data_IF_048546799942
#
_entry.id   IF_048546799942
#
_cell.length_a   1.000
_cell.length_b   1.000
_cell.length_c   1.000
_cell.angle_alpha   90.00
_cell.angle_beta   90.00
_cell.angle_gamma   90.00
#
_symmetry.space_group_name_H-M   'P 1'
#
loop_
_entity.id
_entity.type
_entity.pdbx_description
1 polymer ?
#
# COMPACT_ATOMS: atom_id res chain seq x y z
N UNK A 1 -22.24 -55.39 -38.08
CA UNK A 1 -21.10 -54.54 -37.94
C UNK A 1 -20.86 -53.10 -37.34
N UNK A 2 -20.70 -53.77 -35.43
CA UNK A 2 -21.02 -52.32 -34.68
C UNK A 2 -19.53 -52.51 -33.99
N UNK A 3 -18.82 -51.38 -34.19
CA UNK A 3 -17.92 -50.95 -33.26
C UNK A 3 -17.95 -50.78 -32.07
N UNK A 4 -16.88 -51.18 -30.89
CA UNK A 4 -17.10 -51.19 -29.56
C UNK A 4 -16.94 -49.52 -28.65
N UNK A 5 -17.93 -49.05 -28.35
CA UNK A 5 -17.98 -47.54 -27.84
C UNK A 5 -17.19 -47.63 -26.82
N UNK A 6 -16.00 -48.74 -26.11
CA UNK A 6 -15.18 -48.45 -25.45
C UNK A 6 -14.03 -47.74 -25.78
N UNK A 7 -13.48 -48.35 -27.32
CA UNK A 7 -12.13 -47.86 -27.92
C UNK A 7 -12.53 -46.25 -27.65
N UNK A 8 -13.46 -45.19 -27.85
CA UNK A 8 -13.66 -43.96 -27.82
C UNK A 8 -13.50 -42.93 -26.75
N UNK A 9 -13.87 -43.64 -25.52
CA UNK A 9 -13.53 -43.34 -23.99
C UNK A 9 -12.47 -43.48 -23.86
N UNK A 10 -11.66 -44.04 -23.98
CA UNK A 10 -9.90 -44.58 -23.41
C UNK A 10 -9.22 -43.47 -24.55
N UNK A 11 -9.53 -42.78 -25.55
CA UNK A 11 -9.07 -42.02 -26.38
C UNK A 11 -9.28 -40.59 -25.98
N UNK A 12 -10.49 -40.35 -25.43
CA UNK A 12 -10.78 -39.00 -24.46
C UNK A 12 -10.09 -38.92 -23.49
N UNK A 13 -10.02 -39.31 -22.16
CA UNK A 13 -9.44 -39.75 -20.97
C UNK A 13 -7.36 -39.12 -21.34
N UNK A 14 -7.17 -39.64 -22.45
CA UNK A 14 -5.35 -39.60 -22.97
C UNK A 14 -5.56 -38.38 -23.31
N UNK A 15 -6.37 -37.37 -23.99
CA UNK A 15 -6.08 -35.85 -24.01
C UNK A 15 -6.60 -35.30 -23.15
N UNK A 16 -6.97 -35.88 -21.41
CA UNK A 16 -7.12 -34.47 -20.78
C UNK A 16 -6.03 -34.41 -19.79
N UNK A 17 -5.98 -35.55 -20.11
CA UNK A 17 -4.64 -35.70 -19.30
C UNK A 17 -2.81 -34.95 -19.54
N UNK A 18 -2.76 -34.88 -21.09
CA UNK A 18 -1.68 -34.23 -21.51
C UNK A 18 -1.73 -32.39 -21.76
N UNK A 19 -2.89 -32.27 -21.74
CA UNK A 19 -3.25 -30.81 -21.65
C UNK A 19 -3.00 -29.81 -19.80
N UNK A 20 -2.67 -30.81 -18.88
CA UNK A 20 -2.30 -30.31 -17.57
C UNK A 20 -1.06 -29.65 -17.00
N UNK A 21 0.36 -30.14 -18.17
CA UNK A 21 1.41 -29.80 -17.67
C UNK A 21 2.50 -28.71 -18.17
N UNK A 22 1.83 -27.99 -19.27
CA UNK A 22 2.55 -26.36 -19.71
C UNK A 22 1.50 -25.14 -19.04
N UNK A 23 1.93 -25.13 -17.56
CA UNK A 23 1.67 -23.92 -16.87
C UNK A 23 2.58 -23.72 -16.12
N UNK A 24 3.97 -23.36 -16.69
CA UNK A 24 5.14 -22.95 -16.17
C UNK A 24 5.77 -21.98 -17.11
N UNK A 25 5.37 -20.59 -17.58
CA UNK A 25 5.71 -19.77 -18.08
C UNK A 25 6.81 -19.04 -17.17
N UNK A 26 8.45 -18.63 -17.92
CA UNK A 26 8.90 -17.84 -17.69
C UNK A 26 8.30 -16.63 -16.72
N UNK A 27 8.67 -16.38 -15.48
CA UNK A 27 8.50 -15.29 -14.63
C UNK A 27 8.31 -14.25 -15.59
N UNK A 28 6.65 -13.21 -15.59
CA UNK A 28 6.52 -12.06 -16.13
C UNK A 28 7.82 -11.11 -16.00
N UNK A 29 8.67 -10.12 -16.64
CA UNK A 29 9.33 -9.21 -16.88
C UNK A 29 8.80 -8.36 -15.50
N UNK A 30 9.35 -8.36 -14.47
CA UNK A 30 9.02 -6.95 -13.48
C UNK A 30 9.73 -5.86 -14.09
N UNK A 31 9.24 -5.28 -14.29
CA UNK A 31 10.09 -3.59 -14.33
C UNK A 31 10.76 -3.65 -13.26
N UNK A 32 11.94 -4.06 -12.78
CA UNK A 32 12.62 -3.91 -11.76
C UNK A 32 13.13 -2.07 -11.79
N UNK A 33 12.62 -1.69 -10.55
CA UNK A 33 12.85 -0.04 -10.85
C UNK A 33 14.23 -0.24 -10.76
N UNK A 34 15.30 0.71 -11.34
CA UNK A 34 16.41 1.42 -11.01
C UNK A 34 16.51 1.72 -10.29
N UNK A 35 17.49 1.67 -8.79
CA UNK A 35 17.55 2.44 -7.88
C UNK A 35 18.09 3.90 -8.67
N UNK A 36 17.54 5.16 -7.89
CA UNK A 36 18.06 6.37 -8.50
C UNK A 36 19.42 6.35 -7.86
N UNK A 37 19.89 6.70 -8.45
CA UNK A 37 21.81 7.25 -8.32
C UNK A 37 21.53 8.32 -7.54
N UNK A 38 21.66 8.61 -6.46
CA UNK A 38 21.61 9.64 -5.28
C UNK A 38 22.68 10.50 -5.69
N UNK A 39 22.47 11.42 -6.23
CA UNK A 39 23.07 12.63 -6.78
C UNK A 39 23.50 13.16 -5.32
N UNK A 40 24.56 13.04 -4.97
CA UNK A 40 25.42 13.90 -4.05
C UNK A 40 25.22 15.45 -4.35
N UNK A 41 24.16 15.94 -3.74
CA UNK A 41 23.79 17.80 -3.49
C UNK A 41 25.27 17.76 -2.65
N UNK A 42 26.01 18.79 -3.37
CA UNK A 42 26.82 19.57 -2.18
C UNK A 42 26.25 20.18 -0.67
N UNK A 43 26.60 19.28 0.70
CA UNK A 43 26.25 19.85 1.38
C UNK A 43 26.79 21.52 2.14
N UNK A 44 25.64 22.22 1.25
CA UNK A 44 25.57 23.54 1.85
C UNK A 44 25.59 23.82 3.50
N UNK A 45 26.56 24.18 4.12
CA UNK A 45 25.69 24.12 5.38
C UNK A 45 25.49 25.69 6.01
N UNK A 46 24.32 25.53 5.57
CA UNK A 46 23.88 26.75 5.86
C UNK A 46 22.98 26.43 7.09
N UNK A 47 23.86 27.32 8.50
CA UNK A 47 23.08 27.07 9.71
C UNK A 47 21.92 27.96 9.86
N UNK A 48 21.10 27.17 9.77
CA UNK A 48 19.62 27.40 10.03
C UNK A 48 19.54 28.26 11.36
N UNK A 49 19.11 28.98 11.79
CA UNK A 49 19.19 29.70 12.67
C UNK A 49 18.07 28.71 13.39
N UNK A 50 18.48 27.92 15.02
CA UNK A 50 17.67 27.47 15.81
C UNK A 50 16.46 27.84 15.96
N UNK A 51 15.42 27.62 15.33
CA UNK A 51 14.20 27.75 15.92
C UNK A 51 14.02 27.25 17.06
N UNK A 52 13.55 28.63 17.96
CA UNK A 52 13.16 27.97 19.60
C UNK A 52 11.68 27.23 19.22
N UNK A 53 11.72 25.60 19.16
CA UNK A 53 10.19 25.25 19.41
C UNK A 53 10.08 25.32 20.40
N UNK A 54 8.95 26.42 20.19
CA UNK A 54 7.93 26.71 20.87
C UNK A 54 7.30 24.84 21.22
N UNK A 55 7.12 24.47 22.55
CA UNK A 55 7.02 23.26 22.88
C UNK A 55 5.60 23.23 23.15
N UNK A 56 4.57 22.97 21.58
CA UNK A 56 3.33 23.25 21.29
C UNK A 56 2.39 21.81 22.33
N UNK A 57 1.55 21.87 22.76
CA UNK A 57 0.71 20.59 23.72
C UNK A 57 0.78 19.31 22.79
N UNK A 58 1.04 18.57 22.86
CA UNK A 58 0.71 17.15 22.29
C UNK A 58 -0.90 17.12 21.43
N UNK A 59 -1.52 17.16 19.71
CA UNK A 59 -2.35 17.20 19.84
C UNK A 59 -3.35 16.32 20.03
N UNK A 60 -4.68 16.47 20.43
CA UNK A 60 -6.15 16.00 20.42
C UNK A 60 -6.35 14.85 19.95
N UNK A 61 -7.02 13.84 20.06
CA UNK A 61 -7.47 12.92 19.34
C UNK A 61 -8.51 13.84 18.18
N UNK A 62 -8.85 14.63 18.36
CA UNK A 62 -10.00 15.23 17.74
C UNK A 62 -9.36 16.20 17.32
N UNK A 63 -8.36 16.86 17.08
CA UNK A 63 -7.31 17.39 16.46
C UNK A 63 -6.72 16.75 15.35
N UNK A 64 -6.24 15.70 15.60
CA UNK A 64 -6.08 14.28 14.37
C UNK A 64 -7.28 14.02 13.36
N UNK A 65 -8.34 13.94 13.97
CA UNK A 65 -9.21 13.67 13.17
C UNK A 65 -10.16 14.92 12.52
N UNK A 66 -10.00 16.38 12.71
CA UNK A 66 -10.75 16.83 12.01
C UNK A 66 -9.01 17.55 11.17
N UNK A 67 -8.01 16.76 11.28
CA UNK A 67 -6.69 17.34 10.38
C UNK A 67 -6.66 15.97 9.00
N UNK A 68 -6.86 14.87 9.62
CA UNK A 68 -7.44 13.81 8.68
C UNK A 68 -8.82 14.23 7.64
N UNK A 69 -9.79 14.42 8.31
CA UNK A 69 -11.10 14.86 7.40
C UNK A 69 -10.90 15.99 6.43
N UNK A 70 -10.03 16.96 6.88
CA UNK A 70 -9.99 18.36 6.42
C UNK A 70 -8.69 17.67 5.20
N UNK A 71 -7.90 16.72 5.09
CA UNK A 71 -7.12 16.53 3.69
C UNK A 71 -8.11 15.32 2.82
N UNK A 72 -8.54 14.09 3.43
CA UNK A 72 -8.90 12.75 2.84
C UNK A 72 -10.51 12.82 2.86
N UNK A 73 -11.63 14.02 3.62
CA UNK A 73 -12.82 13.65 3.62
C UNK A 73 -13.59 12.92 4.37
N UNK A 74 -14.59 12.51 3.37
CA UNK A 74 -15.12 11.08 3.45
C UNK A 74 -14.64 9.74 3.16
N UNK A 75 -13.42 10.30 2.58
CA UNK A 75 -12.57 8.61 2.04
C UNK A 75 -11.93 8.05 2.50
N UNK A 76 -11.80 8.59 3.53
CA UNK A 76 -10.94 7.36 5.11
C UNK A 76 -11.32 7.69 6.55
N UNK A 77 -11.36 6.65 7.41
CA UNK A 77 -11.89 6.83 8.51
C UNK A 77 -11.03 6.48 9.57
N UNK A 78 -11.20 7.39 10.38
CA UNK A 78 -10.41 7.14 11.42
C UNK A 78 -10.63 6.15 12.37
N UNK A 79 -9.89 5.00 13.03
CA UNK A 79 -10.72 4.11 13.65
C UNK A 79 -10.75 3.96 15.02
N UNK A 80 -12.22 4.26 15.85
CA UNK A 80 -12.12 4.43 17.21
C UNK A 80 -12.23 3.00 17.99
N UNK A 81 -11.60 3.21 19.63
CA UNK A 81 -11.32 2.00 20.17
C UNK A 81 -9.93 2.47 20.85
N UNK A 82 -10.24 1.73 21.74
CA UNK A 82 -9.31 1.50 22.92
C UNK A 82 -7.91 1.70 23.46
N UNK A 83 -7.02 2.04 22.28
CA UNK A 83 -6.00 2.71 21.99
C UNK A 83 -5.56 3.58 20.85
N UNK A 84 -4.53 4.47 21.30
CA UNK A 84 -4.07 5.76 20.97
C UNK A 84 -3.91 5.26 19.43
N UNK A 85 -4.91 6.17 18.96
CA UNK A 85 -5.51 6.10 16.81
C UNK A 85 -3.99 6.62 16.14
N UNK A 86 -3.12 7.13 16.81
CA UNK A 86 -2.10 7.97 16.82
C UNK A 86 -0.44 8.09 17.14
N UNK A 87 0.80 8.33 16.56
CA UNK A 87 1.32 8.56 17.11
C UNK A 87 2.14 9.84 16.75
N UNK A 88 2.85 10.54 17.59
CA UNK A 88 3.48 11.22 17.68
C UNK A 88 5.23 11.20 17.70
N UNK A 89 6.01 11.86 16.65
CA UNK A 89 7.63 11.71 16.89
C UNK A 89 8.07 11.99 15.28
N UNK A 90 9.37 11.86 15.70
CA UNK A 90 10.46 12.73 14.93
C UNK A 90 10.63 11.36 13.69
N UNK A 91 9.84 10.72 12.90
CA UNK A 91 9.99 9.49 12.34
C UNK A 91 10.78 9.96 10.88
N UNK A 92 11.41 11.06 10.09
CA UNK A 92 12.20 11.33 9.25
C UNK A 92 13.69 12.17 9.75
N UNK A 93 13.64 12.15 10.78
CA UNK A 93 14.61 12.76 11.20
C UNK A 93 14.94 14.49 10.72
N UNK A 94 14.18 15.21 10.51
CA UNK A 94 14.09 16.50 10.53
C UNK A 94 14.09 17.56 11.59
N UNK A 95 14.16 16.61 12.68
CA UNK A 95 13.70 17.31 14.10
C UNK A 95 12.01 17.92 14.02
N UNK A 96 11.57 17.92 12.63
CA UNK A 96 10.10 18.27 13.06
C UNK A 96 8.96 17.22 13.64
N UNK A 97 7.82 17.58 14.76
CA UNK A 97 7.11 16.31 15.10
C UNK A 97 6.12 15.91 13.97
N UNK A 98 6.21 14.49 13.34
CA UNK A 98 5.74 13.82 12.71
C UNK A 98 4.45 13.30 13.43
N UNK A 99 3.39 12.80 12.84
CA UNK A 99 2.16 12.26 12.87
C UNK A 99 2.02 10.92 12.32
N UNK A 100 1.36 9.79 12.67
CA UNK A 100 1.28 8.58 12.13
C UNK A 100 -0.16 8.27 12.59
N UNK A 101 -1.21 8.09 11.82
CA UNK A 101 -2.77 7.73 12.15
C UNK A 101 -3.20 6.62 11.46
N UNK A 102 -3.90 5.90 12.36
CA UNK A 102 -4.23 4.53 11.85
C UNK A 102 -5.94 4.72 11.10
N UNK A 103 -5.73 4.48 9.54
CA UNK A 103 -7.43 4.48 9.10
C UNK A 103 -7.63 3.57 8.37
N UNK A 104 -8.69 3.39 8.07
CA UNK A 104 -9.90 2.80 7.17
C UNK A 104 -10.36 3.34 6.10
N UNK A 105 -10.02 2.74 4.81
CA UNK A 105 -10.80 3.44 3.84
C UNK A 105 -12.43 3.31 3.75
N UNK A 106 -12.71 4.07 3.42
CA UNK A 106 -14.30 4.47 3.51
C UNK A 106 -15.09 3.05 2.40
N UNK A 107 -15.86 2.55 2.67
CA UNK A 107 -16.62 1.30 2.41
C UNK A 107 -17.07 1.52 0.92
N UNK A 108 -17.70 3.22 1.16
CA UNK A 108 -18.41 3.88 -0.02
C UNK A 108 -17.51 4.06 -0.68
N UNK A 109 -16.47 4.79 -0.82
CA UNK A 109 -15.86 5.08 -1.75
C UNK A 109 -14.82 4.28 -2.31
N UNK A 110 -14.44 2.73 -1.94
CA UNK A 110 -13.35 2.07 -2.51
C UNK A 110 -13.35 2.05 -3.94
N UNK A 111 -14.48 2.13 -4.71
CA UNK A 111 -14.22 2.05 -6.10
C UNK A 111 -13.21 3.68 -6.21
N UNK A 112 -13.70 4.42 -6.13
CA UNK A 112 -13.35 6.10 -6.39
C UNK A 112 -11.72 5.50 -6.08
N UNK A 113 -11.44 5.56 -4.67
CA UNK A 113 -10.21 5.46 -4.05
C UNK A 113 -9.25 4.30 -5.06
N UNK A 114 -9.92 3.25 -5.83
CA UNK A 114 -8.79 2.69 -5.97
C UNK A 114 -8.98 2.81 -8.00
N UNK A 115 -9.95 3.24 -8.43
CA UNK A 115 -9.33 3.85 -9.91
C UNK A 115 -8.41 4.24 -10.58
N UNK A 116 -7.26 4.32 -10.19
CA UNK A 116 -6.02 4.95 -11.06
C UNK A 116 -5.78 4.00 -12.31
#
# INVERSE_FOLDING_TARGET
MTMPVTLLRLSFLFVITTAGLTACGPGSNRVIEKPISAEVLPAMAASLPKSSMVSLAPPTAKDVQDAVHRIFRDDVLVQYGDHPQFVTGDFNGDNSQDLIVEVKASPAKLAEINSE
#
